data_IF_171944008404
#
_entry.id   IF_171944008404
#
_cell.length_a   1.000
_cell.length_b   1.000
_cell.length_c   1.000
_cell.angle_alpha   90.00
_cell.angle_beta   90.00
_cell.angle_gamma   90.00
#
_symmetry.space_group_name_H-M   'P 1'
#
loop_
_entity.id
_entity.type
_entity.pdbx_description
1 polymer ?
#
# COMPACT_ATOMS: atom_id res chain seq x y z
N UNK A 1 19.70 -1.02 -0.12
CA UNK A 1 18.59 -0.13 -0.39
C UNK A 1 17.75 -1.08 -1.23
N UNK A 2 16.20 -0.51 -0.83
CA UNK A 2 15.55 -1.46 -1.45
C UNK A 2 13.99 -0.03 -2.08
N UNK A 3 14.39 -0.09 -3.50
CA UNK A 3 13.89 0.57 -3.95
C UNK A 3 14.98 1.74 -4.70
N UNK A 4 14.40 2.58 -6.27
CA UNK A 4 15.24 3.69 -6.48
C UNK A 4 13.61 4.43 -7.12
N UNK A 5 13.93 5.44 -7.81
CA UNK A 5 12.94 6.67 -8.56
C UNK A 5 12.02 5.99 -9.04
N UNK A 6 12.43 4.45 -10.12
CA UNK A 6 12.45 4.21 -11.27
C UNK A 6 10.85 3.29 -10.32
N UNK A 7 11.50 2.91 -9.19
CA UNK A 7 9.85 2.04 -8.65
C UNK A 7 9.52 2.86 -7.80
N UNK A 8 9.45 4.01 -7.94
CA UNK A 8 8.33 4.64 -7.29
C UNK A 8 6.81 4.98 -8.36
N UNK A 9 5.65 3.94 -7.38
CA UNK A 9 4.75 4.52 -7.89
C UNK A 9 3.00 4.57 -7.60
N UNK A 10 2.22 5.44 -8.05
CA UNK A 10 0.71 5.72 -6.89
C UNK A 10 -0.01 4.62 -7.46
N UNK A 11 -0.48 3.85 -6.29
CA UNK A 11 -1.29 2.41 -6.47
C UNK A 11 -2.28 2.61 -5.62
N UNK A 12 -3.89 2.43 -5.81
CA UNK A 12 -4.47 2.31 -5.00
C UNK A 12 -5.71 2.54 -5.47
N UNK A 13 -7.29 2.13 -4.78
CA UNK A 13 -8.18 2.24 -4.63
C UNK A 13 -8.85 3.75 -5.01
N UNK A 14 -9.36 4.87 -5.56
CA UNK A 14 -9.77 6.27 -5.74
C UNK A 14 -10.06 6.93 -4.37
N UNK A 15 -9.87 6.00 -3.24
CA UNK A 15 -10.59 6.53 -1.94
C UNK A 15 -9.87 5.89 -0.98
N UNK A 16 -9.81 6.67 -0.10
CA UNK A 16 -9.04 6.47 1.53
C UNK A 16 -8.71 4.81 2.29
N UNK A 17 -9.63 4.28 1.53
CA UNK A 17 -9.62 2.75 2.37
C UNK A 17 -9.89 2.36 3.57
N UNK A 18 -9.92 3.55 4.50
CA UNK A 18 -10.27 3.31 6.03
C UNK A 18 -11.53 2.30 5.99
N UNK A 19 -12.37 2.30 5.19
CA UNK A 19 -13.57 1.28 5.55
C UNK A 19 -14.43 1.71 7.12
N UNK A 20 -14.61 2.82 7.49
CA UNK A 20 -15.40 3.50 7.77
C UNK A 20 -16.54 3.55 6.97
N UNK A 21 -18.08 3.52 7.39
CA UNK A 21 -19.13 3.96 6.96
C UNK A 21 -18.96 5.66 6.87
N UNK A 22 -19.42 6.13 5.44
CA UNK A 22 -18.89 7.69 5.90
C UNK A 22 -17.87 8.44 6.35
N UNK A 23 -16.66 7.66 5.80
CA UNK A 23 -15.38 8.16 6.22
C UNK A 23 -14.96 7.72 4.44
N UNK A 24 -15.35 8.73 3.40
CA UNK A 24 -15.10 8.09 2.36
C UNK A 24 -14.55 9.53 1.80
N UNK A 25 -12.74 9.45 1.31
CA UNK A 25 -12.79 10.87 0.76
C UNK A 25 -11.63 10.37 0.12
N UNK A 26 -11.78 11.00 -1.52
CA UNK A 26 -10.90 10.77 -2.68
C UNK A 26 -9.18 10.98 -2.39
N UNK A 27 -8.20 10.24 -2.17
CA UNK A 27 -6.87 10.20 -2.32
C UNK A 27 -6.30 9.39 -3.22
N UNK A 28 -5.05 9.99 -3.40
CA UNK A 28 -3.92 8.84 -3.85
C UNK A 28 -3.10 8.44 -3.23
N UNK A 29 -3.11 7.07 -2.90
CA UNK A 29 -2.14 6.03 -2.42
C UNK A 29 -0.53 5.82 -3.05
N UNK A 30 0.55 5.96 -2.46
CA UNK A 30 1.53 5.54 -3.00
C UNK A 30 2.53 5.00 -1.89
N UNK A 31 3.14 4.02 -2.35
CA UNK A 31 4.23 3.24 -1.48
C UNK A 31 5.09 2.93 -2.05
N UNK A 32 6.75 3.18 -1.64
CA UNK A 32 7.55 3.09 -1.91
C UNK A 32 8.01 1.29 -2.23
N UNK A 33 9.12 0.84 -2.43
CA UNK A 33 9.29 -0.48 -2.30
C UNK A 33 10.04 -0.65 -0.95
N UNK A 34 9.49 -1.65 -0.44
CA UNK A 34 9.63 -1.87 1.16
C UNK A 34 10.19 -3.77 1.02
N UNK A 35 11.55 -3.69 2.25
CA UNK A 35 11.69 -5.13 2.66
C UNK A 35 11.07 -4.78 4.19
N UNK A 36 10.50 -6.20 4.51
CA UNK A 36 10.15 -6.54 5.71
C UNK A 36 10.60 -7.96 6.40
N UNK A 37 11.12 -7.49 7.69
CA UNK A 37 11.78 -8.69 8.03
C UNK A 37 11.01 -9.02 9.31
N UNK A 38 10.63 -10.98 9.63
CA UNK A 38 9.91 -11.34 10.84
C UNK A 38 8.49 -11.06 9.98
N UNK A 39 8.08 -11.01 8.78
CA UNK A 39 6.60 -10.69 9.14
C UNK A 39 5.57 -12.34 9.10
N UNK A 40 4.95 -12.41 9.50
CA UNK A 40 4.33 -13.60 9.45
C UNK A 40 3.47 -14.22 8.14
N UNK A 41 3.65 -15.34 7.22
CA UNK A 41 2.95 -15.49 6.21
C UNK A 41 1.87 -16.66 6.93
N UNK A 42 0.57 -16.35 6.01
CA UNK A 42 -0.18 -17.40 6.72
C UNK A 42 -1.26 -17.89 5.02
N UNK A 43 -1.34 -18.90 4.56
CA UNK A 43 -2.29 -19.18 3.54
C UNK A 43 -1.60 -19.51 2.41
N UNK A 44 -0.08 -19.10 1.68
CA UNK A 44 0.45 -19.26 0.80
C UNK A 44 0.89 -20.87 -0.11
N UNK A 45 -0.75 -21.70 -0.37
CA UNK A 45 -0.23 -22.75 -0.83
C UNK A 45 -0.31 -22.26 -2.34
#
# INVERSE_FOLDING_TARGET
MVGDNDTFGIYGTPNCGKGEPNQVIRVGHASPVCMFENVQVFGGA
#
